data_IF_454985935773
#
_entry.id   IF_454985935773
#
_cell.length_a   1.000
_cell.length_b   1.000
_cell.length_c   1.000
_cell.angle_alpha   90.00
_cell.angle_beta   90.00
_cell.angle_gamma   90.00
#
_symmetry.space_group_name_H-M   'P 1'
#
loop_
_entity.id
_entity.type
_entity.pdbx_description
1 polymer ?
#
# COMPACT_ATOMS: atom_id res chain seq x y z
N UNK A 1 -21.34 17.54 14.71
CA UNK A 1 -20.26 18.62 14.22
C UNK A 1 -20.18 17.76 13.08
N UNK A 2 -20.70 18.11 11.92
CA UNK A 2 -20.07 17.66 10.69
C UNK A 2 -19.01 18.36 10.21
N UNK A 3 -17.90 17.28 9.93
CA UNK A 3 -16.81 18.14 9.38
C UNK A 3 -17.32 18.66 7.92
N UNK A 4 -17.17 20.00 8.44
CA UNK A 4 -18.05 21.24 6.90
C UNK A 4 -17.01 21.91 6.39
N UNK A 5 -15.74 21.34 5.93
CA UNK A 5 -14.56 21.35 5.45
C UNK A 5 -13.88 20.58 4.21
N UNK A 6 -14.52 20.40 3.16
CA UNK A 6 -13.48 19.56 2.28
C UNK A 6 -11.89 19.50 2.25
N UNK A 7 -11.36 18.61 2.62
CA UNK A 7 -10.17 18.16 3.17
C UNK A 7 -9.70 17.79 1.45
N UNK A 8 -8.39 18.99 0.92
CA UNK A 8 -8.12 18.58 0.05
C UNK A 8 -6.25 18.41 0.38
N UNK A 9 -6.13 17.51 -0.74
CA UNK A 9 -4.60 17.24 -0.42
C UNK A 9 -4.11 16.99 -1.76
N UNK A 10 -2.84 17.03 -2.64
CA UNK A 10 -1.82 16.36 -3.18
C UNK A 10 -1.00 14.98 -2.68
N UNK A 11 -1.11 13.66 -3.62
CA UNK A 11 -0.60 12.83 -3.15
C UNK A 11 0.28 12.35 -4.56
N UNK A 12 1.20 11.55 -4.18
CA UNK A 12 2.85 10.79 -5.08
C UNK A 12 2.47 9.60 -4.84
N UNK A 13 2.29 8.51 -5.44
CA UNK A 13 2.63 7.19 -5.49
C UNK A 13 3.90 7.01 -6.06
N UNK A 14 4.72 6.39 -5.40
CA UNK A 14 6.08 5.29 -5.85
C UNK A 14 5.49 3.79 -5.91
N UNK A 15 5.41 3.65 -7.34
CA UNK A 15 5.25 1.93 -7.33
C UNK A 15 6.23 1.39 -8.00
N UNK A 16 7.19 1.11 -7.42
CA UNK A 16 8.72 0.77 -7.52
C UNK A 16 8.52 -0.89 -7.92
N UNK A 17 9.86 -1.11 -8.07
CA UNK A 17 10.02 -2.82 -8.45
C UNK A 17 10.66 -3.29 -7.51
N UNK A 18 11.05 -2.87 -6.41
CA UNK A 18 11.31 -3.60 -5.36
C UNK A 18 10.41 -3.07 -3.67
N UNK A 19 10.49 -1.67 -3.77
CA UNK A 19 9.44 -0.77 -3.06
C UNK A 19 8.68 0.30 -3.40
N UNK A 20 7.23 0.19 -2.62
CA UNK A 20 6.85 0.94 -2.58
C UNK A 20 6.35 1.92 -1.92
N UNK A 21 5.56 3.43 -2.18
CA UNK A 21 5.16 4.08 -1.04
C UNK A 21 4.59 5.00 -1.24
N UNK A 22 3.95 6.33 -0.83
CA UNK A 22 3.49 7.48 -0.78
C UNK A 22 3.84 8.67 0.10
N UNK A 23 3.95 9.40 -0.38
CA UNK A 23 3.76 11.05 0.07
C UNK A 23 2.73 11.87 -0.21
N UNK A 24 2.58 12.53 0.79
CA UNK A 24 1.62 13.31 0.62
C UNK A 24 1.93 15.32 0.78
N UNK A 25 1.15 16.28 0.58
CA UNK A 25 0.98 17.49 1.20
C UNK A 25 -0.53 17.52 1.21
N UNK A 26 -0.70 18.57 2.41
CA UNK A 26 -2.11 19.23 2.32
C UNK A 26 -2.32 20.59 1.86
N UNK A 27 -3.29 20.71 1.28
CA UNK A 27 -3.57 22.35 0.91
C UNK A 27 -2.70 23.34 2.22
N UNK A 28 -3.12 23.36 3.20
CA UNK A 28 -3.18 23.72 4.13
C UNK A 28 -1.22 24.15 4.54
N UNK A 29 -0.65 22.62 4.65
CA UNK A 29 0.97 22.51 4.47
C UNK A 29 1.58 23.45 3.20
N UNK A 30 1.21 23.22 1.89
CA UNK A 30 1.45 23.94 1.08
C UNK A 30 1.68 25.16 0.90
N UNK A 31 0.13 25.66 1.55
CA UNK A 31 0.47 26.87 1.66
C UNK A 31 1.31 27.97 2.71
N UNK A 32 1.49 27.41 3.86
CA UNK A 32 1.94 27.21 4.77
C UNK A 32 3.69 27.52 4.30
N UNK A 33 3.80 26.25 3.99
CA UNK A 33 5.48 25.79 3.90
C UNK A 33 5.16 24.89 2.68
N UNK A 34 5.27 25.25 1.13
CA UNK A 34 5.75 24.10 -0.03
C UNK A 34 6.60 22.88 0.06
N UNK A 35 7.16 22.92 1.25
CA UNK A 35 8.56 21.76 2.00
C UNK A 35 7.91 20.86 2.49
N UNK A 36 6.97 21.46 3.25
CA UNK A 36 6.41 20.30 3.94
C UNK A 36 5.31 19.45 3.57
N UNK A 37 5.94 17.71 3.22
CA UNK A 37 5.63 16.67 2.64
C UNK A 37 5.51 15.98 3.48
N UNK A 38 4.89 15.19 3.86
CA UNK A 38 4.05 14.01 4.77
C UNK A 38 4.57 12.61 4.06
N UNK A 39 5.60 12.06 4.43
CA UNK A 39 6.05 10.63 3.83
C UNK A 39 5.66 9.78 4.84
N UNK A 40 5.11 8.76 4.54
CA UNK A 40 4.72 7.40 4.94
C UNK A 40 5.52 6.55 5.48
N UNK A 41 5.78 5.92 7.12
CA UNK A 41 7.06 5.06 7.43
C UNK A 41 5.74 3.46 7.60
N UNK A 42 6.22 2.76 7.53
CA UNK A 42 6.14 1.61 7.22
C UNK A 42 7.08 0.89 8.50
N UNK A 43 6.22 -0.11 9.15
CA UNK A 43 7.42 -1.37 9.88
C UNK A 43 7.35 -2.62 9.37
N UNK A 44 8.45 -3.14 9.20
CA UNK A 44 8.69 -4.86 8.73
C UNK A 44 8.53 -5.51 10.04
N UNK A 45 7.55 -5.92 10.56
CA UNK A 45 7.57 -6.35 12.21
C UNK A 45 8.22 -7.42 12.43
N UNK A 46 8.57 -8.24 11.37
CA UNK A 46 9.43 -9.75 11.37
C UNK A 46 10.76 -9.37 11.33
N UNK A 47 11.48 -7.98 11.09
CA UNK A 47 12.81 -7.69 10.79
C UNK A 47 13.00 -6.14 11.90
N UNK A 48 11.83 -5.85 12.84
CA UNK A 48 12.01 -4.79 13.44
C UNK A 48 12.52 -3.15 12.83
N UNK A 49 12.70 -3.21 11.54
CA UNK A 49 13.16 -2.14 10.83
C UNK A 49 12.07 -1.03 10.14
N UNK A 50 12.12 0.20 10.74
CA UNK A 50 11.27 1.05 10.17
C UNK A 50 11.60 1.85 8.50
N UNK A 51 10.75 2.11 7.43
CA UNK A 51 10.87 2.04 6.26
C UNK A 51 10.07 3.41 5.84
N UNK A 52 10.82 4.57 5.13
CA UNK A 52 9.42 5.01 4.40
C UNK A 52 8.95 4.81 2.93
N UNK A 53 9.26 3.26 2.82
CA UNK A 53 8.48 1.89 1.66
C UNK A 53 8.35 0.60 2.42
N UNK A 54 7.27 0.20 1.47
CA UNK A 54 7.49 -1.30 1.78
C UNK A 54 7.31 -1.80 0.72
N UNK A 55 7.52 -3.21 0.75
CA UNK A 55 7.74 -4.60 -0.33
C UNK A 55 6.81 -4.31 -1.30
N UNK A 56 7.45 -4.66 -2.72
CA UNK A 56 6.08 -4.39 -3.76
C UNK A 56 5.88 -5.96 -3.95
N UNK A 57 4.77 -6.27 -3.16
CA UNK A 57 4.52 -7.43 -3.18
C UNK A 57 2.62 -7.47 -2.77
N UNK A 58 1.91 -8.08 -3.03
CA UNK A 58 0.47 -8.21 -2.70
C UNK A 58 0.62 -10.22 -2.56
N UNK A 59 -0.84 -9.94 -1.81
CA UNK A 59 -1.14 -11.29 -1.81
C UNK A 59 -2.87 -11.32 -1.79
N UNK A 60 -3.03 -12.26 -2.76
CA UNK A 60 -4.30 -12.63 -2.64
C UNK A 60 -4.89 -14.21 -1.91
N UNK A 61 -6.46 -14.05 -1.79
CA UNK A 61 -6.42 -15.46 -0.96
C UNK A 61 -6.81 -16.66 -2.23
N UNK A 62 -7.43 -17.49 -2.39
CA UNK A 62 -7.65 -18.62 -2.90
C UNK A 62 -8.83 -18.53 -3.89
N UNK A 63 -9.56 -17.18 -3.40
CA UNK A 63 -10.77 -17.16 -4.13
C UNK A 63 -10.44 -15.76 -4.88
N UNK A 64 -9.35 -15.39 -5.02
CA UNK A 64 -8.99 -14.14 -5.39
C UNK A 64 -9.02 -12.46 -5.33
N UNK A 65 -9.65 -12.32 -3.93
CA UNK A 65 -9.58 -11.05 -2.88
C UNK A 65 -8.73 -11.21 -2.58
N UNK A 66 -8.14 -9.45 -2.61
CA UNK A 66 -6.89 -8.78 -1.92
C UNK A 66 -7.13 -9.23 -0.55
N UNK A 67 -6.05 -9.82 0.14
CA UNK A 67 -5.70 -9.68 1.70
C UNK A 67 -4.46 -9.09 2.22
N UNK A 68 -3.48 -8.73 1.13
CA UNK A 68 -2.88 -7.96 2.22
C UNK A 68 -1.23 -7.18 1.25
N UNK A 69 -0.68 -6.04 1.00
CA UNK A 69 0.35 -5.34 0.50
C UNK A 69 1.61 -5.86 1.35
N UNK A 70 2.68 -4.90 0.94
CA UNK A 70 3.76 -5.23 1.34
C UNK A 70 4.07 -5.60 2.56
N UNK A 71 4.71 -5.46 3.46
CA UNK A 71 5.43 -6.54 4.88
C UNK A 71 4.62 -7.31 5.27
N UNK A 72 3.21 -6.68 5.22
CA UNK A 72 1.97 -7.42 6.18
C UNK A 72 1.84 -8.60 4.82
N UNK A 73 1.76 -8.81 3.38
CA UNK A 73 2.12 -9.52 2.51
C UNK A 73 2.77 -10.91 2.78
N UNK A 74 4.28 -9.85 3.07
CA UNK A 74 5.37 -11.13 3.19
C UNK A 74 5.50 -11.95 4.40
N UNK A 75 5.25 -10.98 5.59
CA UNK A 75 5.08 -11.78 6.84
C UNK A 75 3.90 -13.02 6.43
N UNK A 76 2.90 -12.80 6.39
CA UNK A 76 1.42 -13.74 6.13
C UNK A 76 1.57 -14.76 5.30
N UNK A 77 2.32 -14.77 3.87
CA UNK A 77 2.80 -15.38 3.49
C UNK A 77 3.85 -16.88 3.76
N UNK A 78 4.89 -15.85 4.31
CA UNK A 78 5.70 -16.92 5.06
C UNK A 78 5.08 -17.60 6.01
N UNK A 79 4.63 -17.15 7.45
CA UNK A 79 3.68 -17.47 8.00
C UNK A 79 3.17 -18.85 6.92
N UNK A 80 2.31 -18.73 6.38
CA UNK A 80 1.62 -19.75 5.89
C UNK A 80 2.64 -21.01 5.02
N UNK A 81 3.45 -20.49 4.71
CA UNK A 81 4.30 -21.33 4.11
C UNK A 81 5.39 -22.09 5.21
N UNK A 82 5.56 -21.65 6.54
CA UNK A 82 5.77 -22.56 7.36
C UNK A 82 4.69 -23.93 8.08
N UNK A 83 3.91 -23.87 7.75
CA UNK A 83 2.78 -24.89 7.73
C UNK A 83 2.31 -25.51 6.33
N UNK A 84 3.10 -25.37 5.39
CA UNK A 84 2.33 -25.86 3.83
C UNK A 84 1.09 -25.25 3.63
N UNK A 85 0.49 -24.60 3.75
CA UNK A 85 -0.81 -24.10 3.46
C UNK A 85 -1.12 -22.88 3.07
N UNK A 86 0.61 -22.17 1.86
CA UNK A 86 0.17 -21.30 1.15
C UNK A 86 0.17 -21.77 -0.44
N UNK A 87 0.23 -22.83 -0.63
CA UNK A 87 -0.23 -23.71 -1.80
C UNK A 87 -1.34 -23.06 -2.67
N UNK A 88 -2.46 -22.73 -1.87
CA UNK A 88 -3.72 -22.08 -2.60
C UNK A 88 -3.79 -20.60 -2.01
N UNK A 89 -2.77 -19.40 -2.32
CA UNK A 89 -2.93 -18.18 -1.83
C UNK A 89 -1.76 -17.73 -3.31
N UNK A 90 -2.02 -16.62 -3.60
CA UNK A 90 -1.81 -15.94 -4.75
C UNK A 90 -0.65 -14.80 -4.39
N UNK A 91 0.80 -15.04 -4.39
CA UNK A 91 1.60 -14.56 -4.24
C UNK A 91 2.48 -14.00 -5.01
N UNK A 92 2.11 -12.39 -5.26
CA UNK A 92 3.05 -11.55 -6.23
C UNK A 92 4.23 -10.88 -5.67
N UNK A 93 5.39 -11.22 -6.23
CA UNK A 93 6.30 -10.40 -5.50
C UNK A 93 7.35 -9.90 -6.75
N UNK A 94 7.55 -8.62 -6.94
CA UNK A 94 8.62 -8.15 -8.60
C UNK A 94 7.63 -8.28 -9.88
N UNK A 95 6.44 -8.47 -10.06
CA UNK A 95 5.57 -8.32 -11.35
C UNK A 95 6.02 -7.22 -11.70
N UNK A 96 6.21 -5.96 -11.32
CA UNK A 96 6.63 -4.99 -11.81
C UNK A 96 7.09 -4.96 -13.09
N UNK A 97 8.46 -5.68 -12.93
CA UNK A 97 9.27 -6.15 -14.16
C UNK A 97 8.71 -6.51 -15.73
N UNK A 98 7.82 -7.39 -14.95
CA UNK A 98 6.87 -8.24 -16.23
C UNK A 98 6.03 -6.94 -17.02
N UNK A 99 5.71 -6.44 -16.20
CA UNK A 99 5.23 -5.14 -17.10
C UNK A 99 5.61 -4.87 -17.97
N UNK A 100 6.88 -4.50 -17.83
CA UNK A 100 8.20 -4.16 -18.98
C UNK A 100 8.63 -4.37 -19.55
N UNK A 101 8.52 -5.99 -19.62
CA UNK A 101 9.38 -6.51 -20.75
C UNK A 101 8.34 -6.80 -21.80
N UNK A 102 7.34 -6.71 -22.08
CA UNK A 102 5.85 -7.07 -22.63
C UNK A 102 5.48 -5.92 -23.42
N UNK A 103 4.58 -5.59 -24.50
CA UNK A 103 3.53 -4.22 -24.99
C UNK A 103 2.65 -4.59 -24.05
N UNK A 104 2.32 -3.62 -22.97
CA UNK A 104 1.27 -3.88 -21.69
C UNK A 104 -0.16 -3.43 -22.89
N UNK A 105 -1.14 -4.78 -22.33
CA UNK A 105 -2.36 -5.01 -23.01
C UNK A 105 -3.71 -4.88 -21.64
N UNK A 106 -4.24 -4.84 -21.61
CA UNK A 106 -5.69 -4.77 -20.80
C UNK A 106 -5.70 -6.77 -20.21
N UNK A 107 -5.18 -7.60 -20.98
CA UNK A 107 -5.52 -9.11 -20.87
C UNK A 107 -4.25 -9.44 -20.60
N UNK A 108 -3.13 -8.90 -19.92
CA UNK A 108 -2.17 -9.33 -19.87
C UNK A 108 -2.43 -9.84 -18.36
N UNK A 109 -2.01 -11.29 -18.55
CA UNK A 109 -1.82 -12.05 -16.74
C UNK A 109 -0.40 -12.10 -16.34
N UNK A 110 -0.42 -12.00 -15.10
CA UNK A 110 0.67 -12.08 -14.49
C UNK A 110 0.79 -13.03 -13.32
N UNK A 111 2.02 -13.83 -13.53
CA UNK A 111 2.57 -15.16 -12.31
C UNK A 111 2.98 -15.15 -11.73
N UNK A 112 2.10 -16.06 -10.52
CA UNK A 112 3.29 -16.31 -9.47
C UNK A 112 4.49 -16.74 -9.23
N UNK A 113 5.34 -17.35 -8.33
CA UNK A 113 6.15 -18.15 -8.16
C UNK A 113 6.33 -19.59 -8.57
N UNK A 114 5.01 -20.30 -7.83
CA UNK A 114 4.56 -21.23 -8.14
C UNK A 114 3.66 -21.66 -9.65
N UNK A 115 3.81 -20.64 -10.32
CA UNK A 115 2.92 -20.39 -11.80
C UNK A 115 1.21 -20.02 -11.60
N UNK A 116 1.07 -19.84 -10.90
CA UNK A 116 -0.13 -19.11 -11.14
C UNK A 116 -0.66 -18.03 -11.71
N UNK A 117 -1.57 -17.96 -12.28
CA UNK A 117 -1.98 -16.48 -12.92
C UNK A 117 -3.19 -15.69 -12.44
N UNK A 118 -3.15 -14.97 -12.50
CA UNK A 118 -4.27 -13.73 -12.60
C UNK A 118 -3.69 -12.26 -13.27
N UNK A 119 -5.10 -11.43 -13.33
CA UNK A 119 -5.05 -10.57 -14.49
C UNK A 119 -4.16 -9.24 -14.04
N UNK A 120 -3.19 -8.54 -14.86
CA UNK A 120 -2.16 -7.42 -14.23
C UNK A 120 -3.43 -6.59 -13.46
N UNK A 121 -4.40 -6.13 -14.94
CA UNK A 121 -5.42 -5.27 -14.04
C UNK A 121 -6.09 -5.15 -12.56
N UNK A 122 -6.34 -6.45 -12.16
CA UNK A 122 -6.68 -6.30 -11.08
C UNK A 122 -5.43 -6.79 -9.80
N UNK A 123 -4.56 -6.96 -10.00
CA UNK A 123 -3.13 -6.80 -9.06
C UNK A 123 -2.66 -5.20 -9.35
N UNK A 124 -2.67 -5.09 -10.24
CA UNK A 124 -2.42 -3.33 -10.06
C UNK A 124 -3.27 -2.24 -9.41
N UNK A 125 -4.46 -2.28 -9.76
CA UNK A 125 -5.63 -1.95 -8.96
C UNK A 125 -5.80 -2.37 -7.28
N UNK A 126 -5.69 -3.28 -6.92
CA UNK A 126 -5.72 -3.57 -5.83
C UNK A 126 -4.61 -3.21 -4.65
N UNK A 127 -3.02 -2.48 -5.70
CA UNK A 127 -2.09 -2.36 -5.08
C UNK A 127 -2.19 -0.68 -4.99
N UNK A 128 -3.05 0.15 -6.11
CA UNK A 128 -3.12 1.18 -6.06
C UNK A 128 -3.79 1.88 -5.29
N UNK A 129 -5.27 0.95 -4.81
CA UNK A 129 -6.57 0.80 -3.98
C UNK A 129 -5.95 0.97 -2.63
N UNK A 130 -5.33 -0.07 -2.38
CA UNK A 130 -4.60 0.06 -1.01
C UNK A 130 -3.82 0.82 -0.74
N UNK A 131 -2.75 1.72 -1.64
CA UNK A 131 -1.85 2.82 -1.34
C UNK A 131 -2.66 3.84 -0.39
N UNK A 132 -3.62 4.23 -1.70
CA UNK A 132 -5.27 5.16 -1.46
C UNK A 132 -5.75 5.07 -0.20
N UNK A 133 -6.31 3.55 -0.30
CA UNK A 133 -7.04 3.72 1.09
C UNK A 133 -6.23 3.38 2.33
N UNK A 134 -4.71 2.90 2.56
CA UNK A 134 -3.99 3.38 3.74
C UNK A 134 -3.67 4.79 4.14
N UNK A 135 -3.11 5.54 3.00
CA UNK A 135 -2.90 7.24 3.05
C UNK A 135 -3.95 7.57 3.72
N UNK A 136 -5.56 7.58 2.96
CA UNK A 136 -6.87 8.08 3.46
C UNK A 136 -6.57 7.60 5.26
N UNK A 137 -6.61 6.88 5.48
CA UNK A 137 -7.20 6.01 6.56
C UNK A 137 -5.75 6.50 7.97
N UNK A 138 -4.82 7.13 7.68
CA UNK A 138 -3.71 7.23 7.75
C UNK A 138 -3.75 8.94 8.24
N UNK A 139 -4.50 9.59 7.16
CA UNK A 139 -4.18 11.21 7.40
C UNK A 139 -5.71 10.81 8.40
N UNK A 140 -6.96 10.47 8.03
CA UNK A 140 -8.16 9.90 9.13
C UNK A 140 -7.47 10.14 10.50
N UNK A 141 -6.78 9.37 10.81
CA UNK A 141 -5.86 8.97 12.18
C UNK A 141 -5.61 10.12 12.94
N UNK A 142 -4.55 10.98 12.24
CA UNK A 142 -3.79 12.03 11.94
C UNK A 142 -4.75 13.41 12.57
N UNK A 143 -6.06 13.48 11.90
CA UNK A 143 -7.04 14.97 11.89
C UNK A 143 -7.47 14.27 13.05
N UNK A 144 -7.54 13.37 13.68
CA UNK A 144 -8.61 12.92 14.65
C UNK A 144 -7.91 12.98 15.80
N UNK A 145 -6.37 12.89 16.47
CA UNK A 145 -5.93 12.80 17.01
C UNK A 145 -5.57 14.20 17.76
N UNK A 146 -4.97 15.30 16.46
CA UNK A 146 -5.19 16.56 16.48
C UNK A 146 -6.16 17.10 17.29
N UNK A 147 -7.98 17.17 17.47
CA UNK A 147 -8.61 17.24 17.44
C UNK A 147 -9.00 16.85 19.31
N UNK A 148 -8.01 15.39 19.63
CA UNK A 148 -8.35 15.45 20.75
C UNK A 148 -7.76 15.80 21.28
N UNK A 149 -6.16 16.13 20.90
CA UNK A 149 -5.26 16.77 21.87
C UNK A 149 -5.70 18.22 22.25
N UNK A 150 -6.54 18.98 21.39
CA UNK A 150 -7.78 20.23 21.54
C UNK A 150 -8.31 20.34 22.62
N UNK A 151 -8.99 19.20 23.06
CA UNK A 151 -9.92 18.74 24.27
C UNK A 151 -9.22 18.40 25.51
N UNK A 152 -7.88 17.84 25.33
CA UNK A 152 -7.68 17.65 27.00
C UNK A 152 -6.88 19.23 27.86
N UNK A 153 -6.49 20.10 27.10
CA UNK A 153 -6.08 21.58 27.48
C UNK A 153 -6.84 22.56 27.69
N UNK A 154 -8.20 22.32 27.47
CA UNK A 154 -8.91 23.16 28.19
C UNK A 154 -10.39 22.48 29.56
#
# INVERSE_FOLDING_TARGET
MELKDSFLLGAAIDFGTTYSGYAYSTRHDFKTDPLIINVMSWTAVSVGLTSQKTSTCVLFKPDETFHSFGYAAEDFYNELAMDDNNRDWYFFRRFKMDLYKNHVNRDQMLKTHDGKEMSAIKIISAVIGYLKDHMMETIKKIVQSMFRSQKSDG
#
